data_IF_873738692012
#
_entry.id   IF_873738692012
#
_cell.length_a   1.000
_cell.length_b   1.000
_cell.length_c   1.000
_cell.angle_alpha   90.00
_cell.angle_beta   90.00
_cell.angle_gamma   90.00
#
_symmetry.space_group_name_H-M   'P 1'
#
loop_
_entity.id
_entity.type
_entity.pdbx_description
1 polymer ?
#
# COMPACT_ATOMS: atom_id res chain seq x y z
N UNK A 1 -8.32 -1.55 23.46
CA UNK A 1 -7.54 -1.09 22.10
C UNK A 1 -8.24 -0.92 20.87
N UNK A 2 -8.57 -0.32 20.02
CA UNK A 2 -8.95 -0.48 18.87
C UNK A 2 -8.66 -0.97 17.71
N UNK A 3 -7.12 -0.75 17.37
CA UNK A 3 -6.42 -1.48 16.47
C UNK A 3 -6.13 -3.32 17.25
N UNK A 4 -6.10 -3.53 18.29
CA UNK A 4 -6.08 -4.63 19.05
C UNK A 4 -6.96 -5.54 18.82
N UNK A 5 -8.09 -5.25 18.72
CA UNK A 5 -9.81 -5.48 18.40
C UNK A 5 -9.94 -6.17 16.69
N UNK A 6 -8.69 -5.42 15.61
CA UNK A 6 -8.72 -5.97 14.80
C UNK A 6 -9.18 -5.02 13.65
N UNK A 7 -9.66 -4.15 14.11
CA UNK A 7 -10.73 -2.85 13.30
C UNK A 7 -9.18 -2.11 12.92
N UNK A 8 -9.49 -1.61 11.66
CA UNK A 8 -8.74 -0.58 10.79
C UNK A 8 -9.18 1.12 11.00
N UNK A 9 -7.86 1.82 11.13
CA UNK A 9 -7.78 3.13 11.19
C UNK A 9 -7.54 3.66 9.80
N UNK A 10 -8.61 4.97 9.22
CA UNK A 10 -8.54 4.93 8.16
C UNK A 10 -8.41 6.69 8.42
N UNK A 11 -6.89 7.74 7.93
CA UNK A 11 -7.30 9.05 8.38
C UNK A 11 -6.78 9.76 6.83
N UNK A 12 -7.02 10.51 6.73
CA UNK A 12 -6.35 11.85 5.51
C UNK A 12 -5.85 12.84 6.14
N UNK A 13 -4.76 13.22 5.50
CA UNK A 13 -4.08 14.67 5.95
C UNK A 13 -4.03 15.25 4.63
N UNK A 14 -4.28 16.73 4.79
CA UNK A 14 -3.40 17.81 3.55
C UNK A 14 -2.48 17.81 3.07
N UNK A 15 -2.18 17.84 1.67
CA UNK A 15 -0.77 18.09 1.12
C UNK A 15 -0.71 19.28 0.50
N UNK A 16 0.26 20.33 1.68
CA UNK A 16 0.77 21.73 0.35
C UNK A 16 0.51 21.60 -0.70
N UNK A 17 -0.08 22.35 -1.75
CA UNK A 17 -0.17 22.49 -3.24
C UNK A 17 -0.49 21.35 -3.69
N UNK A 18 -1.57 20.61 -3.24
CA UNK A 18 -2.10 19.82 -3.74
C UNK A 18 -3.43 19.86 -3.46
N UNK A 19 -4.70 19.13 -3.98
CA UNK A 19 -6.12 18.84 -3.87
C UNK A 19 -6.28 17.79 -3.18
N UNK A 20 -5.21 16.74 -3.60
CA UNK A 20 -5.55 15.11 -3.50
C UNK A 20 -5.17 14.89 -1.97
N UNK A 21 -5.58 14.57 -0.56
CA UNK A 21 -4.89 14.47 0.83
C UNK A 21 -3.83 13.40 0.31
N UNK A 22 -3.06 13.14 1.44
CA UNK A 22 -2.76 12.13 1.53
C UNK A 22 -3.29 10.71 2.55
N UNK A 23 -3.18 9.36 1.83
CA UNK A 23 -4.25 8.85 2.73
C UNK A 23 -3.11 7.73 3.91
N UNK A 24 -3.74 7.82 5.22
CA UNK A 24 -3.23 7.06 6.21
C UNK A 24 -4.26 5.23 6.39
N UNK A 25 -3.35 4.76 6.28
CA UNK A 25 -4.39 3.39 6.56
C UNK A 25 -3.81 2.51 7.97
N UNK A 26 -3.69 2.34 8.98
CA UNK A 26 -3.27 1.82 9.96
C UNK A 26 -4.22 0.45 10.66
N UNK A 27 -3.26 -0.91 11.00
CA UNK A 27 -4.34 -2.10 11.61
C UNK A 27 -3.24 -3.24 11.71
N UNK A 28 -3.45 -3.98 12.54
CA UNK A 28 -2.63 -5.47 13.17
C UNK A 28 -3.29 -6.50 12.07
N UNK A 29 -2.24 -7.06 11.50
CA UNK A 29 -2.38 -8.31 11.32
C UNK A 29 -1.70 -9.50 11.98
N UNK A 30 -2.71 -10.76 12.32
CA UNK A 30 -1.97 -11.51 13.23
C UNK A 30 -0.96 -12.82 12.67
N UNK A 31 0.59 -12.08 12.38
CA UNK A 31 0.98 -12.62 12.20
C UNK A 31 2.49 -12.07 12.70
N UNK A 32 3.57 -12.44 12.51
CA UNK A 32 5.17 -11.68 12.73
C UNK A 32 5.28 -11.11 11.77
N UNK A 33 6.19 -9.83 11.97
CA UNK A 33 6.55 -8.57 10.88
C UNK A 33 7.15 -9.64 9.51
N UNK A 34 8.09 -10.27 10.01
CA UNK A 34 8.50 -11.06 8.67
C UNK A 34 7.79 -12.12 8.03
N UNK A 35 6.76 -12.46 8.49
CA UNK A 35 5.95 -12.99 7.62
C UNK A 35 5.39 -12.40 7.02
N UNK A 36 4.67 -11.18 7.35
CA UNK A 36 4.01 -10.06 6.44
C UNK A 36 4.77 -9.28 5.02
N UNK A 37 6.30 -9.04 5.76
CA UNK A 37 6.67 -8.59 5.01
C UNK A 37 6.99 -9.74 3.52
N UNK A 38 7.32 -10.63 3.99
CA UNK A 38 6.61 -11.72 2.49
C UNK A 38 5.91 -11.13 1.64
N UNK A 39 4.81 -11.03 2.20
CA UNK A 39 3.65 -10.50 1.26
C UNK A 39 4.16 -9.09 0.22
N UNK A 40 4.66 -8.65 1.15
CA UNK A 40 4.87 -6.61 0.71
C UNK A 40 6.00 -6.83 -0.06
N UNK A 41 7.11 -7.07 0.32
CA UNK A 41 8.51 -7.22 -0.31
C UNK A 41 8.76 -7.38 -2.17
N UNK A 42 7.75 -8.02 -2.59
CA UNK A 42 7.57 -8.15 -3.98
C UNK A 42 6.40 -7.86 -4.74
N UNK A 43 6.58 -7.27 -5.80
CA UNK A 43 5.63 -6.12 -6.04
C UNK A 43 4.93 -7.27 -7.28
N UNK A 44 5.71 -8.02 -7.77
CA UNK A 44 4.66 -9.60 -9.14
C UNK A 44 3.76 -9.76 -7.71
N UNK A 45 3.60 -9.90 -6.77
CA UNK A 45 2.49 -10.68 -5.87
C UNK A 45 1.58 -9.97 -6.17
N UNK A 46 1.49 -8.43 -6.12
CA UNK A 46 0.69 -6.82 -5.79
C UNK A 46 -1.08 -7.44 -6.34
N UNK A 47 -0.86 -8.11 -8.01
CA UNK A 47 -1.89 -8.16 -8.39
C UNK A 47 -2.85 -9.28 -7.42
N UNK A 48 -1.91 -10.11 -7.21
CA UNK A 48 -3.03 -11.55 -6.39
C UNK A 48 -3.63 -11.23 -5.29
N UNK A 49 -3.18 -9.71 -4.21
CA UNK A 49 -3.33 -9.54 -3.45
C UNK A 49 -3.85 -8.61 -2.93
N UNK A 50 -3.73 -7.23 -3.64
CA UNK A 50 -4.61 -6.00 -3.70
C UNK A 50 -5.75 -6.45 -4.58
N UNK A 51 -6.61 -6.45 -4.88
CA UNK A 51 -7.23 -6.08 -5.72
C UNK A 51 -7.60 -5.03 -6.61
N UNK A 52 -8.27 -4.88 -7.92
CA UNK A 52 -8.01 -3.97 -8.87
C UNK A 52 -7.15 -3.64 -9.86
N UNK A 53 -6.24 -4.23 -9.01
CA UNK A 53 -4.68 -4.37 -10.24
C UNK A 53 -5.12 -5.32 -11.13
N UNK A 54 -4.83 -4.40 -12.40
CA UNK A 54 -4.74 -5.11 -13.75
C UNK A 54 -3.11 -5.93 -14.26
N UNK A 55 -2.11 -5.47 -13.63
CA UNK A 55 -0.96 -5.59 -13.72
C UNK A 55 -0.18 -4.92 -12.65
N UNK A 56 0.82 -6.26 -11.97
CA UNK A 56 2.02 -5.63 -11.04
C UNK A 56 3.07 -6.50 -11.63
N UNK A 57 4.31 -5.54 -11.53
CA UNK A 57 5.22 -6.01 -12.00
C UNK A 57 6.38 -5.42 -11.95
N UNK A 58 7.78 -5.99 -11.10
CA UNK A 58 8.99 -6.05 -10.85
C UNK A 58 10.01 -5.64 -12.43
N UNK A 59 10.04 -4.57 -12.73
CA UNK A 59 10.89 -4.26 -13.79
C UNK A 59 12.47 -4.31 -13.71
N UNK A 60 13.20 -3.84 -12.37
CA UNK A 60 14.12 -3.89 -12.44
C UNK A 60 14.39 -3.97 -10.72
N UNK A 61 15.51 -4.40 -10.06
CA UNK A 61 15.94 -4.62 -8.71
C UNK A 61 17.49 -4.34 -9.24
N UNK A 62 17.74 -3.44 -8.06
CA UNK A 62 19.31 -3.10 -7.82
C UNK A 62 19.47 -2.69 -6.35
N UNK A 63 20.39 -3.98 -5.63
CA UNK A 63 20.46 -3.75 -4.12
C UNK A 63 18.56 -3.55 -3.56
N UNK A 64 18.63 -2.77 -1.98
CA UNK A 64 17.82 -2.17 -1.73
C UNK A 64 16.55 -1.54 -2.58
N UNK A 65 16.86 -1.34 -3.90
CA UNK A 65 16.14 -0.71 -4.75
C UNK A 65 14.96 -1.24 -6.13
N UNK A 66 13.96 -1.25 -5.93
CA UNK A 66 12.88 -1.61 -6.53
C UNK A 66 12.21 -1.01 -7.69
N UNK A 67 12.28 -1.18 -9.14
CA UNK A 67 11.19 -0.86 -10.51
C UNK A 67 10.63 -1.33 -10.57
N UNK A 68 8.93 -0.98 -10.27
CA UNK A 68 8.00 -1.28 -10.32
C UNK A 68 6.71 -0.59 -10.90
N UNK A 69 5.87 -2.19 -11.93
CA UNK A 69 5.13 -1.10 -13.25
C UNK A 69 3.69 -1.81 -12.26
N UNK A 70 2.72 -0.78 -12.15
CA UNK A 70 1.48 -1.21 -11.56
C UNK A 70 0.35 -0.38 -12.73
N UNK A 71 -0.49 -1.28 -12.62
CA UNK A 71 -1.63 -0.87 -13.87
C UNK A 71 -3.18 -0.65 -12.86
N UNK A 72 -3.80 0.26 -12.37
CA UNK A 72 -5.25 -0.03 -12.06
C UNK A 72 -6.23 0.02 -12.46
N UNK A 73 -7.32 -0.63 -12.01
CA UNK A 73 -8.61 -0.70 -13.08
C UNK A 73 -9.25 0.60 -11.69
N UNK A 74 -9.78 1.78 -12.94
CA UNK A 74 -10.69 2.61 -12.65
C UNK A 74 -11.71 2.04 -12.90
N UNK A 75 -12.70 2.75 -11.63
CA UNK A 75 -14.22 2.52 -12.42
C UNK A 75 -14.50 3.30 -13.86
N UNK A 76 -15.59 2.60 -14.24
CA UNK A 76 -15.89 3.35 -16.06
C UNK A 76 -16.83 4.76 -15.35
N UNK A 77 -16.00 5.89 -16.07
CA UNK A 77 -15.23 5.73 -17.60
C UNK A 77 -14.06 6.03 -17.53
N UNK A 78 -13.06 6.03 -16.35
CA UNK A 78 -11.57 6.50 -16.50
C UNK A 78 -10.98 6.14 -17.25
N UNK A 79 -11.32 4.43 -17.05
CA UNK A 79 -10.12 3.34 -17.89
C UNK A 79 -8.99 3.23 -16.94
N UNK A 80 -7.81 2.73 -17.26
CA UNK A 80 -6.78 2.17 -16.04
C UNK A 80 -5.98 3.25 -15.95
N UNK A 81 -4.82 3.33 -14.91
CA UNK A 81 -4.37 4.11 -14.99
C UNK A 81 -3.01 2.87 -14.48
N UNK A 82 -1.89 3.49 -15.14
CA UNK A 82 -0.68 2.74 -14.85
C UNK A 82 0.80 4.11 -14.38
N UNK A 83 1.62 3.23 -13.84
CA UNK A 83 2.41 4.30 -13.12
C UNK A 83 3.41 2.92 -12.59
N UNK A 84 4.71 3.84 -12.88
CA UNK A 84 6.20 2.87 -12.72
C UNK A 84 6.70 3.82 -11.35
N UNK A 85 7.29 3.23 -10.20
CA UNK A 85 7.44 3.59 -9.21
C UNK A 85 8.65 3.09 -9.12
N UNK A 86 10.08 4.14 -8.18
CA UNK A 86 10.67 3.08 -7.60
C UNK A 86 10.97 3.36 -5.80
N UNK A 87 11.29 2.30 -5.67
CA UNK A 87 10.74 1.83 -4.16
C UNK A 87 12.06 1.21 -3.43
N UNK A 88 12.37 2.16 -2.49
CA UNK A 88 13.81 1.62 -1.63
C UNK A 88 13.01 0.85 0.13
N UNK A 89 13.12 -0.26 0.14
CA UNK A 89 13.46 -1.28 1.21
C UNK A 89 14.67 -0.79 2.07
N UNK A 90 14.16 -0.80 3.46
CA UNK A 90 14.79 -1.08 4.91
C UNK A 90 14.03 -1.82 5.41
N UNK A 91 14.80 -3.27 6.28
CA UNK A 91 15.29 -4.27 6.97
C UNK A 91 16.06 -4.46 7.83
N UNK A 92 15.49 -3.68 8.98
CA UNK A 92 15.63 -3.82 10.56
C UNK A 92 14.99 -5.38 11.45
N UNK A 93 15.36 -6.67 10.97
CA UNK A 93 14.47 -7.73 11.59
C UNK A 93 14.53 -7.53 13.29
N UNK A 94 13.27 -7.81 13.89
CA UNK A 94 13.18 -7.32 15.27
C UNK A 94 12.54 -6.13 15.26
N UNK A 95 12.90 -5.38 15.06
CA UNK A 95 12.24 -3.60 14.25
C UNK A 95 11.31 -3.13 13.57
N UNK A 96 11.34 -2.98 12.36
CA UNK A 96 10.69 -2.45 11.33
C UNK A 96 11.26 -2.71 10.10
N UNK A 97 10.37 -3.33 9.06
CA UNK A 97 10.17 -3.21 7.43
C UNK A 97 9.81 -2.32 7.05
N UNK A 98 10.43 -1.75 5.95
CA UNK A 98 9.77 -0.43 4.87
C UNK A 98 9.48 -0.73 3.72
N UNK A 99 8.57 -0.31 2.98
CA UNK A 99 8.94 0.01 1.97
C UNK A 99 8.16 1.44 1.22
N UNK A 100 9.47 2.34 0.91
CA UNK A 100 8.91 3.49 0.66
C UNK A 100 9.00 4.01 -1.13
N UNK A 101 8.27 4.26 -1.71
CA UNK A 101 8.00 4.62 -2.97
C UNK A 101 7.84 5.74 -3.32
N UNK A 102 8.68 6.42 -5.03
CA UNK A 102 8.42 7.79 -5.52
C UNK A 102 8.12 7.37 -7.07
N UNK A 103 7.11 8.00 -7.69
CA UNK A 103 6.72 8.01 -9.26
C UNK A 103 8.62 8.27 -10.04
N UNK A 104 8.40 7.13 -10.93
CA UNK A 104 9.36 7.66 -11.79
C UNK A 104 8.40 8.03 -13.38
N UNK A 105 7.35 7.79 -13.32
CA UNK A 105 6.70 8.06 -15.14
C UNK A 105 5.01 7.50 -14.58
N UNK A 106 4.27 7.26 -15.79
CA UNK A 106 2.72 6.92 -15.74
C UNK A 106 1.67 8.27 -15.84
N UNK A 107 0.31 8.10 -15.42
CA UNK A 107 -0.77 8.24 -15.61
C UNK A 107 -0.65 9.35 -14.51
N UNK A 108 0.08 9.51 -13.54
CA UNK A 108 0.23 10.69 -12.47
C UNK A 108 0.86 11.58 -12.56
N UNK A 109 0.89 12.72 -11.93
CA UNK A 109 1.57 13.54 -11.89
C UNK A 109 2.44 13.41 -10.39
N UNK A 110 2.06 12.61 -9.46
CA UNK A 110 1.95 12.26 -8.11
C UNK A 110 1.41 10.74 -7.90
N UNK A 111 2.47 10.33 -7.48
CA UNK A 111 2.28 8.78 -6.58
C UNK A 111 3.24 8.49 -5.71
N UNK A 112 3.18 8.99 -4.02
CA UNK A 112 4.63 8.12 -3.31
C UNK A 112 3.58 7.81 -2.22
N UNK A 113 4.22 6.87 -1.32
CA UNK A 113 3.68 6.61 0.02
C UNK A 113 5.02 5.96 0.54
N UNK A 114 4.29 4.61 1.02
CA UNK A 114 4.65 4.15 1.90
C UNK A 114 4.31 2.94 2.65
N UNK A 115 4.79 1.56 3.08
CA UNK A 115 4.45 0.38 3.83
C UNK A 115 5.48 -0.16 5.15
N UNK A 116 4.82 0.13 5.89
CA UNK A 116 5.42 0.00 7.38
C UNK A 116 4.81 -1.02 8.08
N UNK A 117 6.10 -1.67 9.12
CA UNK A 117 5.71 -3.04 9.35
C UNK A 117 6.40 -3.40 10.53
N UNK A 118 5.62 -3.28 11.97
CA UNK A 118 6.42 -3.51 12.99
C UNK A 118 5.95 -4.50 14.28
N UNK A 119 6.75 -5.01 14.86
CA UNK A 119 6.46 -5.72 15.91
C UNK A 119 4.61 -5.12 17.32
N UNK A 120 3.99 -5.60 16.88
CA UNK A 120 2.45 -4.79 17.69
C UNK A 120 2.78 -5.77 19.35
N UNK A 121 3.16 -6.73 19.53
CA UNK A 121 3.37 -6.57 20.75
C UNK A 121 4.78 -7.28 21.21
N UNK A 122 5.27 -7.57 22.59
CA UNK A 122 6.15 -7.73 23.19
C UNK A 122 7.29 -8.85 22.14
N UNK A 123 5.99 -10.07 22.58
CA UNK A 123 6.51 -11.10 21.91
C UNK A 123 6.83 -11.36 20.25
N UNK A 124 6.23 -10.23 19.42
CA UNK A 124 6.15 -10.06 17.95
C UNK A 124 5.42 -11.42 17.61
N UNK A 125 4.28 -11.34 18.12
CA UNK A 125 3.19 -12.45 16.97
C UNK A 125 2.37 -11.82 16.53
N UNK A 126 2.34 -10.54 16.84
CA UNK A 126 0.97 -9.46 15.98
C UNK A 126 1.93 -8.33 15.26
N UNK A 127 1.61 -7.87 13.72
CA UNK A 127 2.55 -7.20 13.72
C UNK A 127 1.64 -5.55 13.45
N UNK A 128 2.19 -4.64 13.88
CA UNK A 128 1.13 -2.60 13.31
C UNK A 128 1.75 -3.14 12.14
N UNK A 129 1.05 -2.75 11.10
CA UNK A 129 1.40 -2.24 9.43
C UNK A 129 0.48 -0.83 9.30
N UNK A 130 1.51 -0.26 8.55
CA UNK A 130 0.97 1.30 8.32
C UNK A 130 0.97 1.21 6.64
N UNK A 131 0.23 1.39 5.97
CA UNK A 131 -0.09 2.33 4.26
C UNK A 131 -0.30 3.65 4.09
N UNK A 132 0.69 4.12 3.58
CA UNK A 132 0.69 6.05 3.32
C UNK A 132 0.30 6.01 1.44
N UNK A 133 -0.49 6.48 0.92
CA UNK A 133 -0.06 6.68 0.06
C UNK A 133 -1.00 8.37 -0.24
N UNK A 134 -0.07 8.78 -1.10
CA UNK A 134 -0.27 10.35 -2.10
C UNK A 134 -0.33 10.33 -3.38
N UNK A 135 -1.26 10.04 -3.93
CA UNK A 135 -1.62 10.04 -5.72
C UNK A 135 -2.38 11.22 -6.12
N UNK A 136 -1.87 11.68 -6.88
CA UNK A 136 -2.43 12.67 -7.88
C UNK A 136 -2.60 11.75 -9.51
N UNK A 137 -3.85 11.15 -9.22
CA UNK A 137 -3.84 11.07 -11.37
C UNK A 137 -4.03 12.48 -12.17
N UNK A 138 -3.16 12.22 -13.21
CA UNK A 138 -3.14 13.49 -14.10
C UNK A 138 -4.73 13.82 -15.00
N UNK A 139 -5.57 12.54 -14.36
CA UNK A 139 -7.01 13.29 -15.25
C UNK A 139 -7.54 13.41 -13.90
N UNK A 140 -9.17 14.29 -14.26
CA UNK A 140 -10.13 14.07 -13.31
C UNK A 140 -10.62 13.27 -12.66
N UNK A 141 -10.86 13.12 -11.11
CA UNK A 141 -11.18 12.39 -10.43
C UNK A 141 -12.66 12.63 -9.84
N UNK A 142 -13.81 12.17 -10.22
CA UNK A 142 -15.08 12.31 -9.52
C UNK A 142 -15.07 12.22 -8.44
N UNK A 143 -15.95 13.17 -7.13
CA UNK A 143 -15.95 13.50 -5.59
C UNK A 143 -16.55 11.87 -5.63
N UNK A 144 -17.54 11.00 -6.01
CA UNK A 144 -18.34 9.94 -5.42
C UNK A 144 -16.76 9.09 -5.32
N UNK A 145 -15.76 8.73 -6.43
CA UNK A 145 -14.64 7.88 -6.97
C UNK A 145 -13.73 7.72 -5.44
N UNK A 146 -13.48 9.04 -5.26
CA UNK A 146 -12.99 9.30 -4.06
C UNK A 146 -13.19 9.01 -2.62
N UNK A 147 -14.74 9.35 -2.57
CA UNK A 147 -15.50 9.29 -1.81
C UNK A 147 -15.68 7.50 -0.74
N UNK A 148 -15.65 6.54 -2.73
CA UNK A 148 -15.76 5.00 -2.51
C UNK A 148 -14.11 4.68 -1.95
N UNK A 149 -13.06 5.17 -2.57
CA UNK A 149 -11.93 5.05 -2.11
C UNK A 149 -11.85 4.86 -0.34
N UNK A 150 -12.13 6.25 0.45
CA UNK A 150 -11.96 6.41 1.61
C UNK A 150 -12.28 5.23 2.34
N UNK A 151 -13.87 4.99 1.94
CA UNK A 151 -14.81 4.05 2.57
C UNK A 151 -14.77 2.64 2.41
N UNK A 152 -14.02 2.13 1.49
CA UNK A 152 -13.47 0.52 1.16
C UNK A 152 -12.67 0.52 0.59
N UNK A 153 -12.14 1.06 -0.29
CA UNK A 153 -10.90 0.56 -0.78
C UNK A 153 -9.38 0.42 0.19
N UNK A 154 -9.69 1.85 0.77
CA UNK A 154 -8.47 2.07 1.85
C UNK A 154 -8.58 1.10 2.82
N UNK A 155 -9.59 0.54 3.75
CA UNK A 155 -9.46 -0.29 4.53
C UNK A 155 -9.15 -1.53 4.17
N UNK A 156 -9.45 -2.01 2.87
CA UNK A 156 -9.18 -2.86 1.92
C UNK A 156 -8.33 -3.75 2.04
N UNK A 157 -7.29 -2.73 1.80
CA UNK A 157 -5.55 -3.14 1.52
C UNK A 157 -5.27 -3.80 2.52
N UNK A 158 -5.73 -3.13 4.32
CA UNK A 158 -5.42 -4.10 5.26
C UNK A 158 -6.05 -5.45 5.34
N UNK A 159 -6.99 -5.78 4.82
CA UNK A 159 -8.24 -6.59 4.95
C UNK A 159 -7.71 -7.99 3.62
N UNK A 160 -6.94 -7.49 2.80
CA UNK A 160 -6.51 -8.62 1.97
C UNK A 160 -4.94 -8.53 2.32
N UNK A 161 -4.64 -7.98 2.94
CA UNK A 161 -3.15 -8.23 3.83
C UNK A 161 -3.33 -9.39 4.46
N UNK A 162 -4.19 -9.28 5.23
CA UNK A 162 -4.30 -10.36 6.26
C UNK A 162 -4.76 -12.34 5.84
N UNK A 163 -5.24 -11.73 4.48
CA UNK A 163 -6.14 -12.51 3.53
C UNK A 163 -4.78 -13.20 3.13
N UNK A 164 -3.80 -12.70 2.89
CA UNK A 164 -2.59 -12.87 2.12
C UNK A 164 -1.36 -13.63 2.87
N UNK A 165 -1.59 -13.00 3.79
CA UNK A 165 -0.46 -13.58 4.98
C UNK A 165 -0.79 -14.96 5.71
N UNK A 166 -2.40 -15.07 5.74
CA UNK A 166 -2.87 -16.53 5.96
C UNK A 166 -2.59 -17.80 5.47
N UNK A 167 -2.44 -17.60 3.73
CA UNK A 167 -1.96 -18.71 2.44
C UNK A 167 -0.65 -18.48 2.67
N UNK A 168 0.41 -18.04 3.22
CA UNK A 168 1.60 -17.92 3.59
C UNK A 168 1.92 -19.47 4.58
N UNK A 169 2.26 -20.04 4.19
CA UNK A 169 2.70 -21.54 5.08
C UNK A 169 4.47 -21.40 6.26
#
# INVERSE_FOLDING_TARGET
DFLSKGKISVRTVSVKGSDAPRAIVTGVVNAPPAKVWKVLENCNNYKKTFGRLIMSKLIKQSGDQFICKVVVDMPFPLGDLSGVTRATHKVEPGKEYSRKWTLISGDYTRNDGSWVVRPFDAAGTRSWVQYQVHAEPNIPIPGWIRTQAQKSTLPDMIKKLRAAVKKIK
#
